data_IF_411088358167
#
_entry.id   IF_411088358167
#
_cell.length_a   1.000
_cell.length_b   1.000
_cell.length_c   1.000
_cell.angle_alpha   90.00
_cell.angle_beta   90.00
_cell.angle_gamma   90.00
#
_symmetry.space_group_name_H-M   'P 1'
#
loop_
_entity.id
_entity.type
_entity.pdbx_description
1 polymer ?
#
# COMPACT_ATOMS: atom_id res chain seq x y z
N UNK A 1 25.99 67.89 -23.77
CA UNK A 1 26.72 66.39 -24.63
C UNK A 1 26.91 65.66 -23.07
N UNK A 2 27.81 65.56 -22.00
CA UNK A 2 28.08 64.43 -21.43
C UNK A 2 26.47 64.13 -20.28
N UNK A 3 25.64 65.17 -19.78
CA UNK A 3 24.16 65.12 -19.69
C UNK A 3 23.59 64.47 -19.93
N UNK A 4 23.10 64.27 -21.62
CA UNK A 4 22.69 63.56 -22.27
C UNK A 4 23.03 61.92 -22.41
N UNK A 5 24.37 61.77 -22.69
CA UNK A 5 24.66 60.70 -22.15
C UNK A 5 24.49 59.52 -20.69
N UNK A 6 24.47 60.69 -20.03
CA UNK A 6 24.48 60.10 -18.41
C UNK A 6 23.05 59.78 -18.55
N UNK A 7 22.29 60.22 -19.02
CA UNK A 7 20.62 60.00 -19.09
C UNK A 7 20.16 58.97 -19.78
N UNK A 8 21.44 58.95 -21.07
CA UNK A 8 20.79 57.90 -22.09
C UNK A 8 21.63 56.18 -21.24
N UNK A 9 22.88 56.18 -20.43
CA UNK A 9 23.52 55.60 -19.46
C UNK A 9 22.38 54.87 -18.43
N UNK A 10 21.61 55.77 -17.37
CA UNK A 10 21.18 55.65 -16.72
C UNK A 10 19.65 54.82 -16.84
N UNK A 11 19.42 55.30 -17.90
CA UNK A 11 17.94 54.60 -18.87
C UNK A 11 18.16 53.20 -19.56
N UNK A 12 19.54 53.28 -20.04
CA UNK A 12 19.24 51.83 -20.47
C UNK A 12 19.75 50.49 -18.97
N UNK A 13 20.58 51.01 -17.96
CA UNK A 13 20.48 50.37 -16.91
C UNK A 13 19.18 49.87 -16.32
N UNK A 14 18.34 51.02 -16.43
CA UNK A 14 16.47 50.42 -16.12
C UNK A 14 16.16 49.53 -16.77
N UNK A 15 16.25 49.05 -18.48
CA UNK A 15 16.05 48.19 -19.23
C UNK A 15 16.66 46.81 -18.33
N UNK A 16 17.91 46.45 -18.70
CA UNK A 16 18.76 45.63 -18.33
C UNK A 16 18.35 44.67 -16.84
N UNK A 17 17.75 45.98 -16.00
CA UNK A 17 16.72 45.50 -14.77
C UNK A 17 15.68 44.72 -14.68
N UNK A 18 15.41 43.93 -15.90
CA UNK A 18 13.86 43.43 -15.90
C UNK A 18 13.95 42.43 -15.30
N UNK A 19 14.21 42.04 -13.88
CA UNK A 19 13.65 41.09 -13.19
C UNK A 19 12.78 40.28 -14.33
N UNK A 20 13.40 38.69 -14.83
CA UNK A 20 12.76 38.07 -15.49
C UNK A 20 11.42 37.30 -14.01
N UNK A 21 10.02 38.10 -14.32
CA UNK A 21 8.82 37.34 -13.66
C UNK A 21 8.32 35.91 -14.36
N UNK A 22 9.59 35.10 -13.54
CA UNK A 22 8.93 33.47 -13.76
C UNK A 22 7.25 33.21 -13.43
N UNK A 23 6.49 33.34 -14.24
CA UNK A 23 5.45 32.75 -13.73
C UNK A 23 5.02 31.07 -13.79
N UNK A 24 5.82 30.74 -12.19
CA UNK A 24 5.50 29.41 -12.49
C UNK A 24 4.59 28.90 -12.79
N UNK A 25 4.23 27.98 -13.86
CA UNK A 25 2.92 27.55 -14.01
C UNK A 25 3.10 26.45 -13.03
N UNK A 26 1.83 26.63 -11.97
CA UNK A 26 1.34 25.57 -11.00
C UNK A 26 0.58 24.95 -12.48
N UNK A 27 1.10 23.45 -12.62
CA UNK A 27 0.46 22.53 -13.35
C UNK A 27 -1.22 22.42 -13.62
N UNK A 28 -1.69 22.74 -14.49
CA UNK A 28 -2.99 22.77 -14.96
C UNK A 28 -4.07 21.08 -14.38
N UNK A 29 -4.22 21.33 -13.40
CA UNK A 29 -4.92 20.13 -12.72
C UNK A 29 -6.42 20.34 -13.16
N UNK A 30 -7.43 19.34 -13.62
CA UNK A 30 -8.48 19.14 -13.67
C UNK A 30 -9.04 18.35 -12.52
N UNK A 31 -10.05 19.00 -12.03
CA UNK A 31 -10.40 18.18 -10.61
C UNK A 31 -11.98 17.79 -11.25
N UNK A 32 -12.48 16.67 -10.78
CA UNK A 32 -13.83 16.34 -11.19
C UNK A 32 -14.25 16.01 -10.11
N UNK A 33 -16.03 15.90 -10.23
CA UNK A 33 -17.00 16.23 -8.96
C UNK A 33 -17.82 14.79 -9.04
N UNK A 34 -17.67 14.40 -7.89
CA UNK A 34 -17.68 13.11 -7.65
C UNK A 34 -19.39 13.36 -6.31
N UNK A 35 -20.41 12.37 -6.56
CA UNK A 35 -21.24 11.76 -5.26
C UNK A 35 -20.71 11.43 -3.95
N UNK A 36 -20.47 12.17 -3.06
CA UNK A 36 -19.88 11.46 -1.78
C UNK A 36 -21.09 10.86 -1.12
N UNK A 37 -20.98 9.80 -0.18
CA UNK A 37 -21.53 9.14 0.70
C UNK A 37 -21.46 9.82 1.78
N UNK A 38 -20.53 10.41 2.26
CA UNK A 38 -20.02 10.66 3.71
C UNK A 38 -20.11 12.18 4.19
N UNK A 39 -21.49 12.57 4.40
CA UNK A 39 -21.74 13.81 4.74
C UNK A 39 -20.96 15.13 5.96
N UNK A 40 -19.65 14.07 6.79
CA UNK A 40 -19.26 15.05 7.53
C UNK A 40 -17.63 15.04 7.01
N UNK A 41 -17.74 14.25 5.29
CA UNK A 41 -16.49 14.59 4.94
C UNK A 41 -15.73 16.29 4.70
N UNK A 42 -14.69 16.98 4.94
CA UNK A 42 -14.48 18.25 4.77
C UNK A 42 -13.69 18.50 3.74
N UNK A 43 -13.20 19.71 3.17
CA UNK A 43 -11.76 20.11 2.93
C UNK A 43 -10.93 19.26 3.13
N UNK A 44 -9.88 18.83 2.43
CA UNK A 44 -8.34 18.03 2.38
C UNK A 44 -8.75 16.66 2.99
N UNK A 45 -10.33 16.23 3.31
CA UNK A 45 -10.05 15.10 3.74
C UNK A 45 -9.50 14.00 2.08
N UNK A 46 -8.82 12.88 3.05
CA UNK A 46 -8.69 11.75 1.96
C UNK A 46 -9.97 10.83 1.81
N UNK A 47 -10.33 10.56 0.38
CA UNK A 47 -11.46 9.62 0.17
C UNK A 47 -10.64 8.65 0.13
N UNK A 48 -11.75 7.61 0.10
CA UNK A 48 -11.91 5.92 -0.59
C UNK A 48 -13.00 5.45 -1.08
N UNK A 49 -12.92 4.72 -2.32
CA UNK A 49 -14.12 4.46 -3.20
C UNK A 49 -14.48 3.04 -2.40
N UNK A 50 -16.04 3.18 -1.92
CA UNK A 50 -16.64 1.88 -1.09
C UNK A 50 -17.36 1.84 -2.14
N UNK A 51 -18.88 0.53 -1.23
CA UNK A 51 -19.26 0.03 -2.44
C UNK A 51 -20.74 0.54 -2.79
N UNK A 52 -20.67 1.57 -1.30
CA UNK A 52 -21.76 2.75 -1.35
C UNK A 52 -21.34 4.33 -1.60
N UNK A 53 -20.27 4.24 -2.04
CA UNK A 53 -20.20 5.87 -2.86
C UNK A 53 -18.25 5.96 -2.46
N UNK A 54 -18.07 7.41 -2.47
CA UNK A 54 -17.07 7.88 -1.80
C UNK A 54 -17.08 8.53 -0.13
N UNK A 55 -16.40 8.05 0.62
CA UNK A 55 -16.18 8.12 2.29
C UNK A 55 -14.74 8.21 2.82
N UNK A 56 -14.63 9.14 3.67
CA UNK A 56 -13.28 9.15 4.19
C UNK A 56 -12.54 7.73 4.31
N UNK A 57 -11.23 7.50 4.02
CA UNK A 57 -10.44 6.74 4.70
C UNK A 57 -10.10 6.28 6.07
N UNK A 58 -10.50 5.23 6.18
CA UNK A 58 -10.44 4.85 7.98
C UNK A 58 -9.19 4.20 8.27
N UNK A 59 -8.66 3.49 7.25
CA UNK A 59 -7.84 2.37 7.34
C UNK A 59 -6.23 3.35 6.83
N UNK A 60 -4.99 2.63 7.70
CA UNK A 60 -3.90 3.19 7.11
C UNK A 60 -3.30 2.55 6.04
N UNK A 61 -2.76 3.44 5.44
CA UNK A 61 -2.35 2.68 3.56
C UNK A 61 -3.61 2.42 2.90
N UNK A 62 -5.14 2.86 3.11
CA UNK A 62 -6.25 2.72 2.29
C UNK A 62 -5.72 2.20 1.07
N UNK A 63 -6.20 0.90 0.43
CA UNK A 63 -5.96 0.56 -1.14
C UNK A 63 -6.47 1.08 -2.04
N UNK A 64 -8.32 1.51 -1.42
CA UNK A 64 -8.98 2.13 -2.39
C UNK A 64 -8.61 3.29 -1.81
N UNK A 65 -7.84 4.40 -1.81
CA UNK A 65 -7.92 5.25 -1.93
C UNK A 65 -8.18 6.32 -3.31
N UNK A 66 -8.62 7.11 -3.71
CA UNK A 66 -9.20 7.82 -4.67
C UNK A 66 -8.89 9.10 -4.60
N UNK A 67 -8.53 10.19 -3.79
CA UNK A 67 -7.99 11.16 -3.96
C UNK A 67 -8.30 12.28 -2.42
N UNK A 68 -8.55 13.41 -2.81
CA UNK A 68 -8.80 14.10 -1.37
C UNK A 68 -9.88 15.21 -2.01
N UNK A 69 -10.40 15.62 -1.04
CA UNK A 69 -11.52 16.59 -1.17
C UNK A 69 -10.97 17.97 -1.63
N UNK A 70 -11.35 19.09 -2.47
CA UNK A 70 -10.28 20.02 -3.02
C UNK A 70 -11.75 21.10 -3.43
N UNK A 71 -11.95 22.06 -2.34
CA UNK A 71 -13.81 22.25 -2.66
C UNK A 71 -12.77 24.10 -3.34
N UNK A 72 -12.05 24.58 -3.86
CA UNK A 72 -11.58 25.67 -4.10
C UNK A 72 -10.82 25.26 -5.89
N UNK A 73 -10.83 23.96 -6.47
CA UNK A 73 -9.82 24.20 -7.83
C UNK A 73 -9.61 25.44 -8.76
N UNK A 74 -8.38 24.90 -8.94
CA UNK A 74 -8.38 26.38 -10.47
C UNK A 74 -9.26 26.06 -12.01
N UNK A 75 -9.35 24.53 -11.73
CA UNK A 75 -9.96 24.25 -13.11
C UNK A 75 -10.58 23.05 -12.39
N UNK A 76 -12.18 22.60 -12.44
CA UNK A 76 -13.10 22.03 -12.06
C UNK A 76 -14.07 22.07 -13.16
N UNK A 77 -14.38 20.14 -13.87
CA UNK A 77 -15.07 19.67 -14.52
C UNK A 77 -16.87 19.57 -13.72
N UNK A 78 -17.82 20.78 -13.62
CA UNK A 78 -18.18 20.34 -12.86
C UNK A 78 -19.32 20.01 -13.23
N UNK A 79 -20.46 19.38 -12.83
CA UNK A 79 -22.04 18.91 -13.41
C UNK A 79 -22.57 19.83 -13.66
N UNK A 80 -23.83 20.08 -14.87
CA UNK A 80 -24.75 21.12 -14.83
C UNK A 80 -25.46 20.98 -13.84
N UNK A 81 -26.20 20.08 -12.85
CA UNK A 81 -26.86 20.73 -11.86
C UNK A 81 -26.56 21.11 -10.67
N UNK A 82 -24.82 21.22 -10.64
CA UNK A 82 -24.22 21.61 -9.91
C UNK A 82 -23.79 20.36 -8.54
N UNK A 83 -24.09 19.70 -8.36
CA UNK A 83 -24.33 18.70 -7.43
C UNK A 83 -22.90 17.81 -7.41
N UNK A 84 -22.60 17.30 -5.86
CA UNK A 84 -21.32 16.54 -5.73
C UNK A 84 -20.14 17.27 -5.28
N UNK A 85 -18.90 17.10 -5.13
CA UNK A 85 -17.76 17.25 -4.40
C UNK A 85 -17.05 17.72 -5.37
N UNK A 86 -15.85 18.21 -5.09
CA UNK A 86 -14.51 18.56 -6.16
C UNK A 86 -13.78 17.58 -5.45
N UNK A 87 -13.22 16.70 -6.22
CA UNK A 87 -11.69 15.26 -5.86
C UNK A 87 -10.91 15.83 -6.50
N UNK A 88 -9.70 16.22 -5.96
CA UNK A 88 -8.02 16.12 -6.24
C UNK A 88 -7.63 14.71 -6.39
N UNK A 89 -7.24 14.34 -7.35
CA UNK A 89 -6.79 12.82 -7.63
C UNK A 89 -5.07 13.21 -8.06
N UNK A 90 -4.61 14.49 -8.74
CA UNK A 90 -3.36 14.68 -9.46
C UNK A 90 -2.89 16.30 -9.17
N UNK A 91 -1.96 16.54 -9.45
CA UNK A 91 -1.69 17.54 -9.00
C UNK A 91 -0.63 18.48 -7.56
N UNK A 92 -2.13 19.18 -7.48
CA UNK A 92 -1.17 19.94 -5.60
C UNK A 92 -2.64 20.07 -4.76
N UNK A 93 -2.84 19.65 -4.34
CA UNK A 93 -3.77 19.87 -3.07
C UNK A 93 -3.48 19.64 -1.35
N UNK A 94 -3.84 20.56 -0.41
CA UNK A 94 -4.16 20.55 0.75
C UNK A 94 -4.97 19.60 0.94
N UNK A 95 -4.37 18.81 2.04
CA UNK A 95 -3.98 17.14 2.58
C UNK A 95 -4.57 17.31 4.04
N UNK A 96 -5.83 16.80 4.70
CA UNK A 96 -5.62 17.27 6.25
C UNK A 96 -4.56 16.02 6.51
N UNK A 97 -3.97 16.17 7.52
CA UNK A 97 -2.89 14.95 7.93
C UNK A 97 -2.84 14.92 9.64
N UNK A 98 -2.10 14.03 9.75
CA UNK A 98 -1.92 13.89 11.60
C UNK A 98 0.01 13.59 11.75
N UNK A 99 0.60 13.96 12.47
CA UNK A 99 1.40 13.39 13.22
C UNK A 99 1.46 12.15 14.36
N UNK A 100 0.52 10.97 13.79
CA UNK A 100 0.38 9.57 14.75
C UNK A 100 1.48 9.03 14.46
N UNK A 101 2.01 9.32 13.32
CA UNK A 101 2.93 8.42 12.66
C UNK A 101 4.19 9.31 12.73
N UNK A 102 4.51 10.17 13.34
CA UNK A 102 5.53 11.51 13.41
C UNK A 102 5.12 12.50 12.00
N UNK A 103 6.69 13.29 12.63
CA UNK A 103 6.65 14.96 11.52
C UNK A 103 6.51 14.77 10.45
N UNK A 104 5.75 15.47 9.67
CA UNK A 104 6.18 14.76 8.22
C UNK A 104 7.08 16.26 7.67
N UNK A 105 8.16 15.82 6.89
CA UNK A 105 9.40 16.56 6.56
C UNK A 105 8.50 16.80 4.62
N UNK A 106 9.53 18.17 4.41
CA UNK A 106 9.43 18.27 2.75
C UNK A 106 9.85 17.14 1.76
N UNK A 107 9.37 16.60 0.98
CA UNK A 107 9.70 15.27 0.19
C UNK A 107 9.06 13.91 1.07
N UNK A 108 8.76 14.06 2.17
CA UNK A 108 8.36 12.59 2.69
C UNK A 108 6.64 12.24 1.82
N UNK A 109 6.57 10.95 1.87
CA UNK A 109 5.76 10.25 0.94
C UNK A 109 4.10 10.36 2.30
N UNK A 110 3.53 10.92 1.79
CA UNK A 110 2.10 10.93 2.67
C UNK A 110 0.72 9.49 2.25
N UNK A 111 0.43 8.75 3.66
CA UNK A 111 -0.68 8.14 3.02
C UNK A 111 -1.71 8.44 4.00
N UNK A 112 -2.29 7.45 3.81
CA UNK A 112 -4.12 7.72 5.18
C UNK A 112 -4.05 7.04 6.74
N UNK A 113 -4.10 7.49 7.10
CA UNK A 113 -3.84 7.22 8.43
C UNK A 113 -5.27 6.23 9.22
N UNK A 114 -5.49 5.40 10.19
CA UNK A 114 -6.64 5.35 11.15
C UNK A 114 -7.46 6.43 11.51
N UNK A 115 -7.36 7.85 11.25
CA UNK A 115 -8.01 8.66 12.01
C UNK A 115 -8.97 9.45 10.35
N UNK A 116 -10.07 8.96 10.73
CA UNK A 116 -11.27 9.25 9.27
C UNK A 116 -10.60 10.66 8.64
N UNK A 117 -10.29 10.23 6.87
CA UNK A 117 -9.87 11.28 6.23
C UNK A 117 -8.76 11.96 6.39
N UNK A 118 -7.89 11.77 7.46
CA UNK A 118 -6.43 12.68 7.43
C UNK A 118 -5.31 11.62 7.45
N UNK A 119 -4.41 12.48 6.41
CA UNK A 119 -3.25 11.52 6.47
C UNK A 119 -2.11 11.16 7.56
N UNK A 120 -0.89 10.81 7.10
CA UNK A 120 0.26 10.40 8.17
C UNK A 120 1.76 10.43 7.42
N UNK A 121 2.69 10.76 7.96
CA UNK A 121 3.54 10.06 7.02
C UNK A 121 3.63 8.57 6.56
N UNK A 122 3.81 8.46 5.51
CA UNK A 122 4.87 6.82 5.34
C UNK A 122 5.82 6.23 5.83
N UNK A 123 5.41 5.73 6.80
CA UNK A 123 6.34 4.89 7.16
C UNK A 123 6.43 3.25 6.38
N UNK A 124 5.85 2.64 5.96
CA UNK A 124 5.87 1.30 5.32
C UNK A 124 5.60 1.33 3.39
N UNK A 125 6.23 0.49 3.14
CA UNK A 125 5.65 0.34 1.70
C UNK A 125 3.77 0.09 1.94
N UNK A 126 3.48 0.75 0.73
CA UNK A 126 2.02 0.73 0.63
C UNK A 126 1.43 1.99 -0.53
N UNK A 127 -0.23 2.08 -0.36
CA UNK A 127 -1.01 3.39 -0.94
C UNK A 127 -0.53 4.69 -0.39
N UNK A 128 0.37 5.22 -1.26
CA UNK A 128 0.34 6.94 -1.23
C UNK A 128 -0.63 7.53 -1.40
N UNK A 129 -0.91 8.51 -0.71
CA UNK A 129 -1.65 9.70 -1.59
C UNK A 129 -0.84 10.69 -2.43
N UNK A 130 1.04 10.83 -2.09
CA UNK A 130 1.87 11.88 -2.57
C UNK A 130 2.46 12.27 -2.08
N UNK A 131 3.38 12.91 -2.15
CA UNK A 131 4.56 13.82 -1.64
C UNK A 131 4.40 15.32 -0.79
N UNK A 132 4.45 15.16 0.33
CA UNK A 132 4.56 16.63 0.74
C UNK A 132 5.73 17.47 0.39
N UNK A 133 5.07 18.40 0.57
CA UNK A 133 5.34 19.97 -0.62
C UNK A 133 5.98 20.72 1.04
N UNK A 134 5.41 20.57 1.63
CA UNK A 134 5.84 21.38 3.13
C UNK A 134 6.28 20.40 4.18
N UNK A 135 7.03 20.91 5.31
CA UNK A 135 7.07 20.33 6.57
C UNK A 135 5.46 20.60 7.76
N UNK A 136 5.38 19.69 8.29
CA UNK A 136 4.38 19.62 9.51
C UNK A 136 4.98 18.80 10.37
N UNK A 137 4.76 19.50 11.86
CA UNK A 137 5.90 19.11 13.07
C UNK A 137 4.74 18.53 14.07
N UNK A 138 4.87 18.19 15.28
CA UNK A 138 4.02 18.14 16.15
C UNK A 138 3.31 19.29 17.08
N UNK A 139 4.12 20.24 16.59
CA UNK A 139 3.62 21.57 17.37
C UNK A 139 2.97 22.52 16.35
N UNK A 140 2.79 22.18 15.41
CA UNK A 140 1.95 22.72 14.29
C UNK A 140 0.32 22.16 14.15
N UNK A 141 -0.57 23.26 13.78
CA UNK A 141 -1.92 22.59 13.77
C UNK A 141 -2.90 22.76 15.08
N UNK A 142 -3.74 21.87 15.59
CA UNK A 142 -4.61 21.70 16.40
C UNK A 142 -4.18 20.70 16.94
N UNK A 143 -3.65 19.91 18.70
CA UNK A 143 -3.76 19.25 19.05
C UNK A 143 -4.77 18.43 19.83
N UNK A 144 -4.81 16.94 18.66
CA UNK A 144 -6.29 15.83 18.88
C UNK A 144 -5.59 14.56 20.22
N UNK A 145 -6.67 14.35 20.34
CA UNK A 145 -6.09 12.86 21.41
C UNK A 145 -6.60 11.93 20.80
N UNK A 146 -6.02 10.57 20.35
CA UNK A 146 -6.11 9.56 19.64
C UNK A 146 -5.59 8.59 20.19
N UNK A 147 -6.44 7.60 20.61
CA UNK A 147 -6.01 6.51 21.99
C UNK A 147 -5.00 6.85 23.32
N UNK A 148 -5.47 8.00 23.54
CA UNK A 148 -4.82 8.77 24.80
C UNK A 148 -3.46 9.31 24.20
N UNK A 149 -3.37 9.41 22.77
CA UNK A 149 -1.71 9.88 22.48
C UNK A 149 -2.07 11.31 22.12
N UNK A 150 -1.68 12.30 22.58
CA UNK A 150 -1.54 13.87 21.97
C UNK A 150 -0.61 13.95 20.34
N UNK A 151 -1.47 14.32 19.44
CA UNK A 151 -1.50 14.23 18.04
C UNK A 151 -1.55 15.23 17.73
N UNK A 152 -0.52 16.00 16.46
CA UNK A 152 -0.98 17.25 15.69
C UNK A 152 -1.59 16.85 14.95
N UNK A 153 -2.74 17.57 14.36
CA UNK A 153 -3.18 17.54 13.36
C UNK A 153 -3.99 19.04 12.34
N UNK A 154 -3.65 18.78 11.05
CA UNK A 154 -3.78 20.13 10.37
C UNK A 154 -3.87 19.65 8.91
N UNK A 155 -3.13 20.93 8.08
CA UNK A 155 -3.17 20.48 6.92
C UNK A 155 -1.98 21.11 6.33
N UNK A 156 -1.26 19.99 5.23
CA UNK A 156 -0.32 20.15 4.56
C UNK A 156 -0.62 20.01 3.00
N UNK A 157 0.54 20.85 2.27
CA UNK A 157 0.23 20.70 0.66
C UNK A 157 0.86 19.54 0.46
N UNK A 158 -0.02 18.76 -0.57
CA UNK A 158 0.44 17.22 -1.04
C UNK A 158 0.28 17.67 -2.78
N UNK A 159 1.75 16.64 -3.83
CA UNK A 159 1.51 16.74 -4.50
C UNK A 159 0.77 15.49 -4.75
N UNK A 160 -0.20 15.22 -5.13
CA UNK A 160 -1.10 14.23 -5.45
C UNK A 160 -0.36 12.83 -6.38
N UNK A 161 -0.67 11.69 -5.71
CA UNK A 161 -0.02 10.89 -7.28
C UNK A 161 -0.55 9.95 -6.32
N UNK A 162 -1.67 9.59 -6.46
CA UNK A 162 -1.69 8.28 -5.80
C UNK A 162 -1.84 7.06 -6.59
N UNK A 163 -0.92 6.41 -5.56
CA UNK A 163 -0.13 5.38 -6.23
C UNK A 163 0.40 4.48 -5.19
N UNK A 164 1.07 2.69 -5.44
CA UNK A 164 1.71 1.56 -4.55
C UNK A 164 3.17 2.53 -4.06
N UNK A 165 3.47 3.11 -3.01
CA UNK A 165 4.96 4.04 -3.22
C UNK A 165 5.83 2.88 -2.16
N UNK A 166 6.85 2.61 -2.78
CA UNK A 166 7.84 2.97 -1.39
C UNK A 166 9.16 3.13 -0.93
N UNK A 167 8.55 4.33 -0.01
CA UNK A 167 9.61 4.82 1.02
C UNK A 167 11.09 4.52 1.08
N UNK A 168 11.98 4.66 0.14
CA UNK A 168 12.98 4.33 0.69
C UNK A 168 13.97 4.27 2.07
N UNK A 169 14.22 2.32 2.22
CA UNK A 169 14.99 2.16 3.05
C UNK A 169 15.23 0.31 3.48
N UNK A 170 16.40 0.50 3.71
CA UNK A 170 16.51 -1.25 3.42
C UNK A 170 16.06 -2.57 3.48
N UNK A 171 16.41 -3.23 2.22
CA UNK A 171 15.34 -4.86 2.57
C UNK A 171 15.88 -5.14 3.87
N UNK A 172 14.90 -5.47 5.02
CA UNK A 172 14.42 -5.91 6.57
C UNK A 172 13.57 -6.72 6.29
N UNK A 173 13.84 -8.08 7.00
CA UNK A 173 12.98 -9.15 7.26
C UNK A 173 11.62 -8.91 7.70
N UNK A 174 11.49 -7.95 8.16
CA UNK A 174 9.97 -7.51 9.42
C UNK A 174 9.32 -7.00 8.53
N UNK A 175 9.85 -6.31 7.20
CA UNK A 175 8.49 -5.85 6.60
C UNK A 175 7.36 -6.71 6.25
N UNK A 176 8.26 -7.74 5.86
CA UNK A 176 7.04 -8.91 5.34
C UNK A 176 6.03 -9.13 6.31
N UNK A 177 6.20 -9.12 7.48
CA UNK A 177 5.48 -9.54 8.29
C UNK A 177 4.60 -8.36 8.98
N UNK A 178 4.93 -6.69 8.60
CA UNK A 178 4.10 -5.87 8.50
C UNK A 178 3.12 -5.73 7.35
N UNK A 179 3.55 -6.27 6.27
CA UNK A 179 2.94 -6.33 5.00
C UNK A 179 1.81 -7.89 5.29
N UNK A 180 1.98 -8.73 5.66
CA UNK A 180 1.38 -9.75 5.67
C UNK A 180 0.11 -9.24 6.91
N UNK A 181 0.81 -8.82 8.36
CA UNK A 181 -0.19 -7.96 9.02
C UNK A 181 -1.03 -7.19 8.70
N UNK A 182 -0.52 -6.48 8.11
CA UNK A 182 -1.72 -5.30 7.16
C UNK A 182 -2.32 -5.60 6.49
N UNK A 183 -2.59 -6.41 5.40
CA UNK A 183 -3.03 -7.58 4.32
C UNK A 183 -3.96 -8.41 5.02
N UNK A 184 -3.63 -9.30 6.44
CA UNK A 184 -4.14 -9.72 7.34
C UNK A 184 -5.45 -8.79 8.60
N UNK A 185 -4.95 -8.13 8.90
CA UNK A 185 -6.06 -7.10 9.15
C UNK A 185 -6.75 -6.38 8.70
N UNK A 186 -6.49 -5.91 7.54
CA UNK A 186 -7.64 -5.65 6.29
C UNK A 186 -9.23 -6.59 5.43
N UNK A 187 -8.38 -7.86 5.56
CA UNK A 187 -9.48 -8.72 5.60
C UNK A 187 -10.20 -9.41 6.30
N UNK A 188 -9.79 -9.36 8.27
CA UNK A 188 -9.97 -10.01 9.10
C UNK A 188 -11.26 -9.24 9.10
N UNK A 189 -11.89 -8.06 8.75
CA UNK A 189 -13.04 -7.04 9.05
C UNK A 189 -14.29 -7.79 8.18
N UNK A 190 -14.03 -8.19 7.63
CA UNK A 190 -14.82 -9.13 6.91
C UNK A 190 -14.95 -10.34 7.10
N UNK A 191 -15.62 -11.15 7.67
CA UNK A 191 -16.15 -12.59 8.45
C UNK A 191 -15.91 -13.73 7.76
N UNK A 192 -16.69 -13.44 6.13
CA UNK A 192 -16.50 -14.41 4.75
C UNK A 192 -15.03 -14.48 4.61
N UNK A 193 -14.00 -13.28 4.83
CA UNK A 193 -12.81 -13.34 3.90
C UNK A 193 -12.15 -14.27 4.63
N UNK A 194 -12.30 -14.08 6.41
CA UNK A 194 -11.23 -14.87 7.13
C UNK A 194 -11.69 -16.26 7.29
N UNK A 195 -12.39 -16.49 6.80
CA UNK A 195 -12.74 -18.06 6.96
C UNK A 195 -12.00 -18.77 5.56
N UNK A 196 -11.83 -18.11 4.34
CA UNK A 196 -11.25 -18.49 3.28
C UNK A 196 -9.93 -18.26 3.76
N UNK A 197 -9.05 -17.70 4.34
CA UNK A 197 -7.76 -17.31 4.16
C UNK A 197 -7.29 -18.49 5.44
N UNK A 198 -8.14 -18.84 6.81
CA UNK A 198 -8.17 -19.96 7.38
C UNK A 198 -7.82 -21.78 6.41
N UNK A 199 -8.48 -21.34 5.72
CA UNK A 199 -8.92 -22.37 4.59
C UNK A 199 -7.34 -22.71 3.98
N UNK A 200 -6.64 -21.57 3.05
CA UNK A 200 -5.85 -21.75 2.43
C UNK A 200 -4.53 -21.78 3.20
N UNK A 201 -4.12 -21.57 4.85
CA UNK A 201 -3.28 -22.04 5.14
C UNK A 201 -3.42 -23.34 6.11
N UNK A 202 -4.28 -23.34 6.13
CA UNK A 202 -4.44 -25.56 6.02
C UNK A 202 -4.11 -25.93 5.27
N UNK A 203 -4.76 -25.73 3.85
CA UNK A 203 -5.03 -26.61 2.88
C UNK A 203 -3.37 -26.39 2.39
N UNK A 204 -2.37 -25.50 2.40
CA UNK A 204 -0.93 -25.51 2.29
C UNK A 204 -0.29 -25.95 3.60
N UNK A 205 -0.57 -25.73 4.71
CA UNK A 205 0.28 -26.72 5.89
C UNK A 205 -0.29 -28.58 5.52
N UNK A 206 -0.79 -28.92 5.17
CA UNK A 206 -1.54 -30.22 4.88
C UNK A 206 -0.74 -30.79 3.78
N UNK A 207 -0.40 -29.97 2.43
CA UNK A 207 0.27 -30.28 1.42
C UNK A 207 2.06 -29.98 1.62
N UNK A 208 2.30 -29.58 2.86
CA UNK A 208 3.72 -29.57 3.31
C UNK A 208 4.21 -30.50 3.97
N UNK A 209 2.88 -30.78 5.14
CA UNK A 209 3.28 -32.00 6.07
C UNK A 209 3.00 -33.42 5.20
N UNK A 210 2.40 -33.64 4.23
CA UNK A 210 2.14 -34.83 3.29
C UNK A 210 3.64 -35.15 2.76
N UNK A 211 3.70 -33.90 2.06
CA UNK A 211 5.27 -34.16 1.11
C UNK A 211 6.11 -34.36 1.60
N UNK A 212 6.53 -33.52 3.41
CA UNK A 212 7.12 -33.79 4.50
C UNK A 212 7.64 -35.13 4.56
N UNK A 213 6.26 -35.68 5.09
CA UNK A 213 6.14 -36.69 5.47
C UNK A 213 6.86 -38.23 4.54
N UNK A 214 6.11 -38.11 3.42
CA UNK A 214 6.08 -39.23 2.21
C UNK A 214 7.78 -39.01 1.63
N UNK A 215 8.26 -37.75 1.78
CA UNK A 215 9.68 -37.15 1.09
C UNK A 215 10.57 -38.25 2.91
N UNK A 216 10.53 -37.90 3.58
CA UNK A 216 10.91 -38.57 5.00
C UNK A 216 11.00 -39.74 5.00
N UNK A 217 10.09 -40.33 4.97
CA UNK A 217 9.76 -42.56 4.41
C UNK A 217 10.16 -42.84 3.74
N UNK A 218 10.44 -41.99 2.30
CA UNK A 218 11.04 -42.69 0.72
C UNK A 218 12.28 -42.10 1.11
N UNK A 219 13.05 -41.21 1.86
CA UNK A 219 14.59 -41.02 1.92
C UNK A 219 15.40 -42.40 2.31
N UNK A 220 14.33 -42.55 3.90
CA UNK A 220 15.30 -43.41 4.31
C UNK A 220 14.75 -44.98 3.77
N UNK A 221 13.80 -45.44 3.28
CA UNK A 221 13.64 -46.71 2.58
C UNK A 221 14.59 -46.76 1.40
N UNK A 222 14.76 -45.91 0.68
CA UNK A 222 15.80 -46.02 -0.71
C UNK A 222 17.18 -46.39 -0.12
N UNK A 223 18.00 -45.85 1.13
CA UNK A 223 19.06 -45.88 1.84
C UNK A 223 19.12 -47.36 2.03
N UNK A 224 18.27 -48.08 2.75
CA UNK A 224 18.38 -49.33 3.08
C UNK A 224 18.02 -50.77 1.91
N UNK A 225 17.38 -50.15 0.78
CA UNK A 225 17.06 -50.55 -0.11
C UNK A 225 18.06 -50.83 -0.89
N UNK A 226 19.15 -49.68 -1.15
CA UNK A 226 20.04 -50.21 -1.93
C UNK A 226 21.13 -50.58 -1.20
N UNK A 227 21.44 -50.22 0.17
CA UNK A 227 22.30 -51.54 0.85
C UNK A 227 22.32 -52.72 0.75
N UNK A 228 20.88 -53.40 1.23
CA UNK A 228 20.58 -54.96 0.74
C UNK A 228 20.85 -55.13 -0.42
N UNK A 229 20.77 -54.57 -1.50
CA UNK A 229 20.91 -54.86 -3.02
C UNK A 229 22.54 -54.95 -3.20
N UNK A 230 23.44 -54.10 -2.22
CA UNK A 230 25.00 -54.79 -1.96
C UNK A 230 24.98 -55.62 -1.44
N UNK A 231 24.68 -56.29 -0.12
CA UNK A 231 24.86 -56.84 0.72
C UNK A 231 24.44 -58.32 0.14
N UNK A 232 23.30 -58.52 -0.89
CA UNK A 232 22.49 -59.92 -1.18
C UNK A 232 21.83 -59.69 -2.38
N UNK A 233 22.99 -59.79 -3.58
CA UNK A 233 22.24 -59.67 -5.26
C UNK A 233 21.84 -60.19 -5.34
N UNK A 234 21.22 -61.82 -5.08
CA UNK A 234 20.56 -62.88 -4.85
C UNK A 234 18.55 -62.69 -4.81
N UNK A 235 18.79 -61.85 -4.07
CA UNK A 235 17.48 -61.36 -3.35
C UNK A 235 17.04 -59.78 -4.06
N UNK A 236 17.76 -59.26 -5.29
CA UNK A 236 17.72 -58.34 -5.84
C UNK A 236 16.12 -57.76 -6.30
N UNK A 237 15.55 -59.15 -7.05
CA UNK A 237 14.13 -58.52 -7.43
C UNK A 237 13.38 -58.54 -6.70
N UNK A 238 13.56 -59.41 -5.25
CA UNK A 238 12.61 -59.07 -4.13
C UNK A 238 12.44 -57.62 -3.29
N UNK A 239 14.14 -56.89 -3.60
CA UNK A 239 14.43 -55.94 -2.95
C UNK A 239 13.94 -54.41 -3.83
N UNK A 240 14.16 -54.81 -5.62
CA UNK A 240 13.27 -53.84 -6.45
C UNK A 240 11.97 -53.79 -6.29
N UNK A 241 11.07 -54.95 -5.96
CA UNK A 241 9.52 -54.80 -5.52
C UNK A 241 9.41 -54.25 -4.24
N UNK A 242 10.13 -54.33 -3.07
CA UNK A 242 10.00 -53.51 -1.61
C UNK A 242 10.35 -51.97 -2.32
N UNK A 243 10.91 -51.69 -2.91
CA UNK A 243 11.51 -50.00 -3.60
C UNK A 243 10.62 -49.36 -4.35
N UNK A 244 10.13 -50.13 -5.05
CA UNK A 244 8.80 -49.97 -5.97
C UNK A 244 7.40 -49.68 -5.06
N UNK A 245 7.21 -50.74 -4.72
CA UNK A 245 5.92 -50.48 -3.33
C UNK A 245 6.29 -48.97 -2.32
N UNK A 246 6.99 -48.57 -1.96
CA UNK A 246 7.24 -47.22 -1.28
C UNK A 246 7.22 -46.07 -2.05
N UNK A 247 7.74 -46.65 -3.57
CA UNK A 247 7.62 -45.29 -4.68
C UNK A 247 6.16 -45.33 -4.35
N UNK A 248 5.49 -45.97 -4.94
CA UNK A 248 4.12 -46.15 -5.48
C UNK A 248 3.17 -45.19 -4.14
N UNK A 249 3.67 -45.77 -2.59
CA UNK A 249 3.06 -45.00 -1.64
C UNK A 249 3.71 -43.52 -1.56
N UNK A 250 4.85 -43.48 -1.66
CA UNK A 250 5.12 -41.63 -1.95
C UNK A 250 4.01 -41.24 -2.79
N UNK A 251 4.08 -41.95 -4.02
CA UNK A 251 2.89 -41.37 -5.17
C UNK A 251 1.84 -40.62 -4.35
N UNK A 252 1.32 -42.22 -3.79
CA UNK A 252 0.05 -41.88 -3.32
C UNK A 252 -0.47 -41.07 -2.34
N UNK A 253 -0.16 -41.12 -1.21
CA UNK A 253 0.15 -39.98 0.15
C UNK A 253 0.39 -38.98 -0.70
N UNK A 254 1.31 -38.50 -1.62
CA UNK A 254 1.17 -36.99 -1.89
C UNK A 254 0.04 -36.76 -2.67
N UNK A 255 -0.59 -37.84 -3.54
CA UNK A 255 -1.60 -37.33 -4.04
C UNK A 255 -2.97 -36.87 -3.32
N UNK A 256 -3.12 -37.95 -1.68
CA UNK A 256 -3.82 -37.79 -0.72
C UNK A 256 -4.28 -36.59 -0.23
N UNK A 257 -2.54 -35.65 -0.39
CA UNK A 257 -2.29 -34.63 0.53
C UNK A 257 -3.20 -33.64 -0.20
N UNK A 258 -2.83 -33.76 -1.49
CA UNK A 258 -3.37 -32.67 -2.69
C UNK A 258 -4.99 -32.82 -2.71
N UNK A 259 -5.50 -34.10 -2.48
CA UNK A 259 -7.08 -34.25 -2.63
C UNK A 259 -7.69 -33.36 -1.41
N UNK A 260 -6.70 -33.78 -0.15
CA UNK A 260 -7.41 -33.22 1.01
C UNK A 260 -7.49 -31.37 0.71
N UNK A 261 -5.98 -31.10 0.55
CA UNK A 261 -6.45 -29.68 0.33
C UNK A 261 -7.11 -29.36 -0.66
N UNK A 262 -7.94 -29.52 -1.55
CA UNK A 262 -8.97 -29.03 -2.35
C UNK A 262 -9.85 -29.26 -2.22
N UNK A 263 -10.14 -30.03 -0.90
CA UNK A 263 -11.28 -30.21 -0.48
C UNK A 263 -11.77 -29.00 0.40
N UNK A 264 -10.52 -29.09 1.24
CA UNK A 264 -10.74 -27.74 2.75
C UNK A 264 -10.64 -26.39 1.55
N UNK A 265 -10.09 -25.97 0.83
CA UNK A 265 -10.08 -24.97 0.01
C UNK A 265 -11.61 -24.89 -0.57
N UNK A 266 -12.26 -25.70 -0.82
CA UNK A 266 -13.67 -25.92 -1.20
C UNK A 266 -15.01 -26.15 -0.40
N UNK A 267 -14.36 -26.45 0.93
CA UNK A 267 -15.50 -26.39 1.91
C UNK A 267 -15.25 -25.02 2.62
#
# INVERSE_FOLDING_TARGET
MKIILFLTFSFALLIFNLSEARAQSQGIEVTSVYDIADKDAVEGDIMSLTKEGLSRTKTAFDNQMFGVIHKNPLLVNRRIDDSGEAIARTGIANANITTLNGPINKGDYVTSSLIAGKGQKSSESGYALGIALAPFGENDGQKITYEGKQIASGQVQVALRVEYAEPGAPRNANRWFGFIGSAFLSNVQDPKQLGAIIRYIAAGLVILLSFTFSFLTFSRSIAKSVEAIGRNPLAKSAIQLSMIINIILLVVTGLIGIAASYLIIRL
#
